data_IF_751727647301
#
_entry.id   IF_751727647301
#
_cell.length_a   1.000
_cell.length_b   1.000
_cell.length_c   1.000
_cell.angle_alpha   90.00
_cell.angle_beta   90.00
_cell.angle_gamma   90.00
#
_symmetry.space_group_name_H-M   'P 1'
#
loop_
_entity.id
_entity.type
_entity.pdbx_description
1 polymer ?
#
# COMPACT_ATOMS: atom_id res chain seq x y z
N UNK A 1 -9.70 -3.67 -20.59
CA UNK A 1 -9.14 -4.13 -18.94
C UNK A 1 -9.85 -3.28 -17.73
N UNK A 2 -10.39 -3.94 -16.89
CA UNK A 2 -11.03 -3.33 -15.68
C UNK A 2 -9.97 -3.12 -14.69
N UNK A 3 -10.09 -2.22 -13.77
CA UNK A 3 -9.50 -1.51 -12.61
C UNK A 3 -9.38 -2.46 -11.72
N UNK A 4 -7.30 -2.00 -10.78
CA UNK A 4 -6.88 -2.83 -10.07
C UNK A 4 -6.86 -2.14 -9.30
N UNK A 5 -7.34 -2.29 -7.64
CA UNK A 5 -7.00 -1.50 -6.60
C UNK A 5 -6.18 -2.73 -5.48
N UNK A 6 -4.84 -2.17 -5.59
CA UNK A 6 -3.49 -3.27 -4.67
C UNK A 6 -3.75 -2.06 -2.79
N UNK A 7 -3.68 -2.41 -1.70
CA UNK A 7 -2.98 -1.81 -0.90
C UNK A 7 -2.08 -2.59 -0.50
N UNK A 8 -1.33 -1.72 -0.13
CA UNK A 8 -0.19 -2.43 0.90
C UNK A 8 -0.38 -2.07 2.13
N UNK A 9 -0.38 -3.31 3.03
CA UNK A 9 -0.42 -2.49 4.52
C UNK A 9 0.20 -4.08 5.66
N UNK A 10 0.38 -3.53 7.05
CA UNK A 10 0.28 -4.44 7.81
C UNK A 10 0.32 -3.96 8.75
N UNK A 11 0.01 -4.12 10.10
CA UNK A 11 -0.22 -3.69 11.76
C UNK A 11 1.58 -3.21 12.02
N UNK A 12 2.37 -3.86 11.29
CA UNK A 12 3.73 -3.56 11.82
C UNK A 12 4.31 -2.02 11.21
N UNK A 13 5.07 -1.33 12.19
CA UNK A 13 6.03 -0.03 11.47
C UNK A 13 6.99 -0.40 11.10
N UNK A 14 7.82 0.17 10.21
CA UNK A 14 8.85 -0.19 9.90
C UNK A 14 9.46 -1.43 8.74
N UNK A 15 7.97 -2.06 8.15
CA UNK A 15 8.23 -3.08 7.15
C UNK A 15 8.20 -2.82 6.15
N UNK A 16 8.46 -1.14 5.54
CA UNK A 16 8.94 -0.96 4.19
C UNK A 16 7.85 -0.29 3.30
N UNK A 17 6.54 -0.29 3.84
CA UNK A 17 5.41 -0.55 2.91
C UNK A 17 5.60 1.29 1.77
N UNK A 18 6.10 1.83 2.50
CA UNK A 18 5.94 3.10 1.32
C UNK A 18 6.97 3.11 0.04
N UNK A 19 8.35 2.40 0.88
CA UNK A 19 9.60 2.21 0.04
C UNK A 19 8.58 1.20 -1.26
N UNK A 20 8.19 0.31 -0.71
CA UNK A 20 7.48 -0.56 -1.71
C UNK A 20 6.31 -0.09 -2.59
N UNK A 21 5.84 0.34 -2.19
CA UNK A 21 4.43 1.44 -2.71
C UNK A 21 5.16 2.29 -4.44
N UNK A 22 6.15 2.77 -3.80
CA UNK A 22 7.12 3.62 -4.60
C UNK A 22 7.72 2.85 -5.57
N UNK A 23 8.11 1.43 -5.44
CA UNK A 23 9.51 0.75 -6.02
C UNK A 23 7.89 0.00 -7.44
N UNK A 24 7.35 -0.23 -7.00
CA UNK A 24 6.39 -1.29 -7.15
C UNK A 24 5.55 -0.15 -8.23
N UNK A 25 4.38 0.71 -7.89
CA UNK A 25 4.33 1.69 -8.55
C UNK A 25 4.96 2.31 -9.94
N UNK A 26 6.08 2.06 -9.48
CA UNK A 26 7.25 3.09 -10.77
C UNK A 26 7.81 1.61 -11.65
N UNK A 27 7.72 0.50 -11.06
CA UNK A 27 7.99 -0.43 -12.18
C UNK A 27 6.97 -0.44 -12.64
N UNK A 28 5.66 -0.75 -12.21
CA UNK A 28 4.46 -1.25 -12.47
C UNK A 28 3.98 -0.17 -13.99
N UNK A 29 4.21 0.95 -13.67
CA UNK A 29 4.41 2.42 -14.92
C UNK A 29 5.18 2.02 -16.17
N UNK A 30 6.15 1.64 -15.84
CA UNK A 30 7.30 1.24 -16.81
C UNK A 30 6.81 -0.18 -17.70
N UNK A 31 6.40 -0.97 -17.37
CA UNK A 31 5.94 -2.12 -17.99
C UNK A 31 4.76 -2.06 -18.16
N UNK A 32 3.80 -1.70 -18.31
CA UNK A 32 2.46 -1.29 -18.48
C UNK A 32 1.96 0.42 -19.04
N UNK A 33 2.58 0.67 -20.35
CA UNK A 33 2.63 2.01 -20.78
C UNK A 33 1.13 2.26 -21.12
N UNK A 34 1.15 1.58 -21.42
CA UNK A 34 -0.80 1.61 -21.85
C UNK A 34 -2.39 1.38 -20.97
N UNK A 35 -1.33 1.86 -19.42
CA UNK A 35 -2.57 1.99 -18.36
C UNK A 35 -1.91 2.45 -17.43
N UNK A 36 -3.25 3.64 -17.01
CA UNK A 36 -2.93 4.41 -15.82
C UNK A 36 -2.35 3.63 -14.36
N UNK A 37 -1.04 4.07 -13.91
CA UNK A 37 -1.00 4.06 -12.45
C UNK A 37 -1.14 5.01 -11.66
N UNK A 38 -2.06 4.72 -10.14
CA UNK A 38 -2.57 6.12 -9.24
C UNK A 38 -1.99 5.30 -8.32
N UNK A 39 -1.22 6.13 -7.60
CA UNK A 39 -0.60 5.91 -6.09
C UNK A 39 -1.53 7.19 -5.27
N UNK A 40 -2.21 6.50 -4.43
CA UNK A 40 -3.14 6.55 -2.97
C UNK A 40 -2.33 6.77 -2.10
N UNK A 41 -1.96 7.77 -1.23
CA UNK A 41 -0.96 7.60 -0.02
C UNK A 41 -2.27 8.59 1.28
N UNK A 42 -2.39 7.09 1.52
CA UNK A 42 -3.40 7.19 2.99
C UNK A 42 -2.65 6.99 4.21
N UNK A 43 -1.44 7.39 4.33
CA UNK A 43 -0.38 7.10 5.52
C UNK A 43 -0.07 9.06 5.62
N UNK A 44 -0.19 9.47 6.92
CA UNK A 44 -0.30 11.25 7.18
C UNK A 44 1.45 11.39 7.13
N UNK A 45 1.90 10.25 7.44
CA UNK A 45 3.48 10.66 6.94
C UNK A 45 4.21 11.15 5.34
N UNK A 46 3.06 10.83 4.31
CA UNK A 46 3.31 11.48 3.35
C UNK A 46 5.05 10.89 2.43
N UNK A 47 5.66 9.60 3.09
CA UNK A 47 6.66 9.28 2.53
C UNK A 47 6.37 8.94 1.47
N UNK A 48 5.72 8.36 0.82
CA UNK A 48 5.96 7.62 -0.63
C UNK A 48 5.55 8.77 -1.66
N UNK A 49 4.56 9.87 -1.22
CA UNK A 49 4.44 11.01 -1.97
C UNK A 49 6.06 11.70 -2.04
N UNK A 50 6.32 11.63 -0.58
CA UNK A 50 7.77 12.20 -1.01
C UNK A 50 8.70 11.77 -2.04
N UNK A 51 8.64 10.46 -1.89
CA UNK A 51 9.49 9.87 -2.98
C UNK A 51 9.45 10.16 -4.48
N UNK A 52 8.35 10.17 -4.41
CA UNK A 52 7.34 9.94 -5.84
C UNK A 52 7.60 11.49 -6.37
N UNK A 53 7.73 12.73 -5.44
CA UNK A 53 7.83 14.15 -5.94
C UNK A 53 9.05 14.30 -5.95
N UNK A 54 9.82 13.48 -5.65
CA UNK A 54 11.39 13.77 -6.08
C UNK A 54 12.49 13.78 -5.12
N UNK A 55 11.94 12.99 -4.13
CA UNK A 55 12.63 12.66 -2.80
C UNK A 55 13.38 13.97 -1.96
N UNK A 56 13.40 13.61 -0.69
CA UNK A 56 14.78 14.32 0.28
C UNK A 56 13.82 15.59 0.11
N UNK A 57 14.66 17.04 0.27
CA UNK A 57 13.90 18.38 0.27
C UNK A 57 13.34 18.56 -0.56
N UNK A 58 13.24 18.18 -1.79
CA UNK A 58 13.08 18.08 -2.91
C UNK A 58 11.26 18.08 -2.74
N UNK A 59 11.12 16.70 -2.79
CA UNK A 59 9.75 15.95 -3.17
C UNK A 59 8.92 16.77 -1.33
N UNK A 60 9.97 16.99 -0.55
CA UNK A 60 9.24 17.94 0.54
C UNK A 60 8.51 19.14 0.65
N UNK A 61 9.57 19.61 -0.25
CA UNK A 61 8.76 21.36 -0.43
C UNK A 61 7.92 20.93 -1.71
N UNK A 62 7.76 20.26 -2.68
CA UNK A 62 6.66 20.18 -3.66
C UNK A 62 5.60 19.97 -2.67
N UNK A 63 5.48 19.01 -2.03
CA UNK A 63 4.33 18.12 -0.97
C UNK A 63 4.20 19.11 -0.28
N UNK A 64 4.60 19.97 0.24
CA UNK A 64 4.30 21.21 1.16
C UNK A 64 3.52 22.05 0.23
N UNK A 65 3.56 22.38 -0.91
CA UNK A 65 3.00 23.22 -1.51
C UNK A 65 1.98 22.52 -2.46
N UNK A 66 1.60 21.16 -2.24
CA UNK A 66 0.29 20.94 -2.88
C UNK A 66 -0.68 20.92 -1.45
N UNK A 67 -0.16 20.61 -0.07
CA UNK A 67 -0.61 20.82 1.40
C UNK A 67 -1.30 22.35 1.39
N UNK A 68 -0.73 23.50 1.50
CA UNK A 68 -0.71 24.85 1.41
C UNK A 68 -1.84 25.35 0.30
N UNK A 69 -2.50 24.70 -0.57
CA UNK A 69 -3.21 24.98 -1.71
C UNK A 69 -4.42 25.63 -0.47
N UNK A 70 -5.48 26.42 -0.95
CA UNK A 70 -6.61 26.92 -0.78
C UNK A 70 -7.89 25.20 -1.03
N UNK A 71 -7.74 24.84 -1.76
CA UNK A 71 -8.16 23.58 -2.30
C UNK A 71 -6.80 22.39 -2.20
N UNK A 72 -6.39 21.86 -1.46
CA UNK A 72 -5.43 21.05 -0.77
C UNK A 72 -5.79 19.83 -1.71
N UNK A 73 -4.57 19.84 -2.72
CA UNK A 73 -4.53 18.56 -3.52
C UNK A 73 -4.05 17.00 -3.17
N UNK A 74 -4.81 16.96 -2.13
CA UNK A 74 -3.95 16.02 -1.28
C UNK A 74 -5.60 15.24 -1.02
N UNK A 75 -5.17 13.54 -0.15
CA UNK A 75 -6.10 12.43 0.01
C UNK A 75 -7.23 13.70 1.26
N UNK A 76 -6.53 14.49 2.01
CA UNK A 76 -7.29 15.31 2.95
C UNK A 76 -8.40 16.20 1.95
N UNK A 77 -7.66 16.83 1.06
CA UNK A 77 -8.95 18.16 0.09
C UNK A 77 -10.02 17.27 -0.41
N UNK A 78 -9.14 15.70 -1.09
CA UNK A 78 -10.21 15.30 -1.47
C UNK A 78 -11.91 14.05 -0.30
N UNK A 79 -10.90 13.93 0.38
CA UNK A 79 -11.98 13.38 1.76
C UNK A 79 -12.82 14.51 2.01
N UNK A 80 -12.18 15.81 2.41
CA UNK A 80 -13.04 17.01 2.55
C UNK A 80 -14.63 17.62 1.71
N UNK A 81 -13.74 17.34 0.48
CA UNK A 81 -14.72 17.82 -0.46
C UNK A 81 -15.89 17.03 -0.62
N UNK A 82 -15.48 15.55 -0.49
CA UNK A 82 -16.28 14.45 -0.95
C UNK A 82 -17.71 14.81 0.27
N UNK A 83 -17.07 14.94 1.84
CA UNK A 83 -17.97 15.12 2.69
C UNK A 83 -18.80 16.81 3.01
N UNK A 84 -18.09 17.24 2.36
CA UNK A 84 -19.11 18.75 2.26
C UNK A 84 -20.03 18.77 1.00
N UNK A 85 -19.99 17.52 0.23
CA UNK A 85 -20.58 17.43 -1.20
C UNK A 85 -20.03 18.43 -2.09
N UNK A 86 -19.06 19.19 -2.38
CA UNK A 86 -18.40 19.98 -3.07
C UNK A 86 -18.05 18.86 -4.54
N UNK A 87 -18.61 19.51 -5.65
CA UNK A 87 -18.55 18.85 -6.72
C UNK A 87 -16.96 19.35 -7.76
N UNK A 88 -15.92 18.43 -7.43
CA UNK A 88 -14.92 18.79 -8.50
C UNK A 88 -14.67 17.57 -9.47
N UNK A 89 -14.01 17.75 -10.28
CA UNK A 89 -13.57 16.16 -11.10
C UNK A 89 -12.36 15.47 -10.43
N UNK A 90 -12.68 14.33 -10.26
CA UNK A 90 -11.50 13.82 -9.72
C UNK A 90 -10.53 13.78 -9.85
N UNK A 91 -10.18 14.14 -11.24
CA UNK A 91 -8.79 14.48 -12.07
C UNK A 91 -8.39 15.63 -11.51
N UNK A 92 -8.81 16.57 -10.77
CA UNK A 92 -8.25 17.66 -10.74
C UNK A 92 -7.04 18.04 -9.52
N UNK A 93 -7.57 16.35 -8.36
CA UNK A 93 -6.52 15.65 -6.98
C UNK A 93 -4.98 15.13 -7.43
N UNK A 94 -5.76 14.28 -9.01
CA UNK A 94 -4.12 13.75 -9.68
C UNK A 94 -3.47 14.44 -9.87
N UNK A 95 -2.09 13.91 -9.49
CA UNK A 95 -1.09 14.84 -9.61
C UNK A 95 -0.03 13.82 -10.68
N UNK A 96 0.23 14.52 -11.99
CA UNK A 96 0.88 13.69 -12.90
C UNK A 96 2.66 13.60 -12.26
N UNK A 97 3.57 12.40 -11.81
CA UNK A 97 4.53 12.39 -10.93
C UNK A 97 5.69 13.33 -12.14
N UNK A 98 5.05 13.17 -13.33
CA UNK A 98 6.46 13.06 -14.10
C UNK A 98 6.73 14.29 -14.29
N UNK A 99 5.60 15.36 -14.01
CA UNK A 99 5.72 16.66 -14.36
C UNK A 99 6.74 17.27 -13.42
N UNK A 100 7.32 16.66 -12.01
CA UNK A 100 7.73 17.19 -10.89
C UNK A 100 8.86 16.24 -10.57
N UNK A 101 9.16 14.81 -11.01
CA UNK A 101 9.89 13.89 -11.09
C UNK A 101 10.44 13.68 -12.15
N UNK A 102 10.94 13.89 -13.24
CA UNK A 102 11.26 13.73 -14.83
C UNK A 102 11.86 12.14 -14.98
N UNK A 103 12.68 11.45 -13.64
CA UNK A 103 12.96 9.97 -13.57
C UNK A 103 11.02 8.56 -13.50
N UNK A 104 10.45 9.22 -13.35
CA UNK A 104 9.36 8.49 -13.18
C UNK A 104 8.57 8.24 -14.64
N UNK A 105 8.01 7.19 -14.93
CA UNK A 105 6.78 7.43 -16.16
C UNK A 105 5.69 8.64 -16.08
N UNK A 106 5.65 8.93 -17.46
CA UNK A 106 4.33 9.64 -17.77
C UNK A 106 2.67 9.64 -17.20
N UNK A 107 2.97 8.49 -17.41
CA UNK A 107 1.65 6.96 -17.34
C UNK A 107 1.22 7.21 -15.25
N UNK A 108 2.36 7.32 -14.78
CA UNK A 108 1.96 7.55 -12.91
C UNK A 108 1.50 8.59 -12.14
N UNK A 109 0.66 8.84 -11.78
CA UNK A 109 -0.22 9.62 -11.10
C UNK A 109 -0.01 9.73 -9.29
N UNK A 110 -0.58 10.81 -8.31
CA UNK A 110 -0.53 10.83 -7.77
C UNK A 110 -1.59 11.31 -6.86
N UNK A 111 -2.66 10.80 -5.88
CA UNK A 111 -3.56 10.98 -4.94
C UNK A 111 -2.17 11.36 -3.61
N UNK A 112 -1.72 12.62 -3.48
CA UNK A 112 -0.85 12.80 -2.11
C UNK A 112 -1.12 12.75 -0.88
N UNK A 113 -0.53 12.13 0.09
CA UNK A 113 -0.50 12.24 1.29
C UNK A 113 -1.02 13.78 2.08
N UNK A 114 -0.96 13.42 3.24
CA UNK A 114 -1.49 14.89 4.18
C UNK A 114 -1.33 14.54 5.62
N UNK A 115 -0.45 15.45 6.42
CA UNK A 115 -0.24 15.26 7.74
C UNK A 115 -1.59 15.30 8.69
N UNK A 116 -2.48 16.54 7.65
CA UNK A 116 -3.81 16.92 8.40
C UNK A 116 -4.62 15.60 8.37
N UNK A 117 -4.27 14.57 7.81
CA UNK A 117 -5.48 13.38 7.76
C UNK A 117 -5.54 12.94 9.23
N UNK A 118 -4.38 13.20 9.92
CA UNK A 118 -4.16 12.57 11.72
C UNK A 118 -5.43 13.91 12.43
N UNK A 119 -5.26 15.23 12.27
CA UNK A 119 -5.81 16.16 12.61
C UNK A 119 -7.84 15.78 12.50
N UNK A 120 -8.12 14.81 11.04
CA UNK A 120 -9.27 14.98 10.72
C UNK A 120 -10.07 13.74 10.88
N UNK A 121 -8.85 12.91 11.74
CA UNK A 121 -9.04 11.46 11.96
C UNK A 121 -10.17 11.31 12.57
N UNK A 122 -10.45 12.45 13.43
CA UNK A 122 -11.97 11.88 14.92
C UNK A 122 -12.82 12.84 14.07
N UNK A 123 -13.25 13.60 13.24
CA UNK A 123 -14.12 14.08 12.60
C UNK A 123 -14.70 13.02 12.00
N UNK A 124 -13.55 12.33 11.00
CA UNK A 124 -14.54 11.27 10.24
C UNK A 124 -14.66 10.22 10.98
N UNK A 125 -14.28 9.45 11.88
CA UNK A 125 -14.40 9.06 13.02
C UNK A 125 -15.91 8.90 13.84
N UNK A 126 -16.35 10.28 13.97
CA UNK A 126 -18.10 10.84 15.03
C UNK A 126 -18.62 10.73 13.57
N UNK A 127 -18.30 11.36 12.11
CA UNK A 127 -19.46 11.27 10.85
C UNK A 127 -19.56 9.44 10.94
N UNK A 128 -18.87 8.71 10.58
CA UNK A 128 -19.21 6.93 10.52
C UNK A 128 -19.58 6.43 11.37
N UNK A 129 -19.93 7.09 12.86
CA UNK A 129 -20.65 7.16 14.05
C UNK A 129 -21.79 7.81 13.67
N UNK A 130 -22.03 8.00 13.43
CA UNK A 130 -23.38 9.29 13.28
C UNK A 130 -24.75 8.70 13.38
N UNK A 131 -25.85 8.67 14.06
CA UNK A 131 -27.01 8.05 13.96
C UNK A 131 -27.36 8.04 12.36
N UNK A 132 -27.96 6.99 11.98
CA UNK A 132 -28.49 7.18 10.41
C UNK A 132 -29.71 8.01 10.67
N UNK A 133 -30.23 8.92 9.71
CA UNK A 133 -31.52 10.06 9.79
C UNK A 133 -33.01 9.20 9.12
N UNK A 134 -32.15 8.24 8.16
CA UNK A 134 -33.48 7.20 7.16
C UNK A 134 -32.67 6.30 7.29
N UNK A 135 -33.42 5.20 6.66
CA UNK A 135 -33.40 3.19 6.16
C UNK A 135 -32.23 3.42 5.36
N UNK A 136 -32.37 4.63 4.03
CA UNK A 136 -31.55 5.13 3.03
C UNK A 136 -30.11 5.25 3.82
N UNK A 137 -30.42 6.30 4.59
CA UNK A 137 -28.78 6.46 5.32
C UNK A 137 -28.00 5.85 6.05
N UNK A 138 -26.45 5.84 5.35
CA UNK A 138 -25.86 4.88 6.16
C UNK A 138 -24.30 5.80 6.50
N UNK A 139 -23.97 6.77 7.88
CA UNK A 139 -22.93 7.45 7.61
C UNK A 139 -21.68 6.50 7.28
N UNK A 140 -21.45 5.19 8.25
CA UNK A 140 -20.32 4.34 7.92
C UNK A 140 -19.64 3.84 6.60
N UNK A 141 -20.86 3.49 6.18
CA UNK A 141 -20.57 3.06 4.57
C UNK A 141 -20.08 4.32 3.68
N UNK A 142 -20.92 5.08 3.98
CA UNK A 142 -20.59 6.73 3.46
C UNK A 142 -19.03 7.00 3.31
N UNK A 143 -18.33 7.24 5.02
CA UNK A 143 -17.38 7.23 4.65
C UNK A 143 -16.33 6.30 4.78
N UNK A 144 -16.46 4.76 4.79
CA UNK A 144 -15.63 3.48 4.26
C UNK A 144 -15.48 4.04 3.00
N UNK A 145 -16.23 4.18 2.22
CA UNK A 145 -16.92 4.35 0.48
C UNK A 145 -15.93 5.18 0.01
N UNK A 146 -15.40 6.37 0.06
CA UNK A 146 -15.03 7.34 -0.20
C UNK A 146 -13.60 7.51 -1.41
N UNK A 147 -12.97 6.37 -0.48
CA UNK A 147 -11.52 5.69 -1.31
C UNK A 147 -11.91 4.77 -2.10
N UNK A 148 -12.75 4.21 -2.06
CA UNK A 148 -13.51 2.95 -3.33
C UNK A 148 -14.30 3.62 -3.80
N UNK A 149 -15.14 4.11 -3.91
CA UNK A 149 -15.32 5.17 -5.29
C UNK A 149 -14.39 5.72 -6.04
N UNK A 150 -13.61 6.51 -5.45
CA UNK A 150 -12.42 6.78 -6.67
C UNK A 150 -11.50 5.98 -6.88
N UNK A 151 -11.54 3.92 -6.69
CA UNK A 151 -10.85 3.33 -7.53
C UNK A 151 -11.58 2.89 -8.28
N UNK A 152 -12.58 3.08 -8.35
CA UNK A 152 -13.47 2.69 -9.42
C UNK A 152 -13.56 3.36 -10.72
N UNK A 153 -12.83 4.69 -10.76
CA UNK A 153 -12.87 5.39 -11.41
C UNK A 153 -11.84 5.18 -12.69
N UNK A 154 -11.97 5.94 -14.10
CA UNK A 154 -10.70 6.24 -15.22
C UNK A 154 -10.13 7.62 -15.30
N UNK A 155 -9.39 7.19 -15.32
CA UNK A 155 -8.95 8.78 -15.95
C UNK A 155 -8.82 9.64 -17.30
N UNK A 156 -8.89 8.28 -17.75
CA UNK A 156 -9.54 8.37 -19.69
C UNK A 156 -10.21 7.00 -20.05
N UNK A 157 -11.09 7.73 -20.84
CA UNK A 157 -12.58 6.38 -21.07
C UNK A 157 -11.93 5.08 -21.55
N UNK A 158 -11.00 5.17 -22.20
CA UNK A 158 -9.95 4.01 -22.70
C UNK A 158 -8.85 3.19 -22.27
N UNK A 159 -8.36 3.81 -20.90
CA UNK A 159 -7.23 3.47 -20.33
C UNK A 159 -7.93 2.89 -19.25
N UNK A 160 -7.50 1.28 -18.70
CA UNK A 160 -7.95 0.95 -17.25
C UNK A 160 -6.62 1.57 -16.10
N UNK A 161 -7.02 1.73 -15.17
CA UNK A 161 -6.71 1.95 -14.16
C UNK A 161 -6.00 1.24 -12.94
N UNK A 162 -4.90 0.92 -12.88
CA UNK A 162 -4.11 -0.09 -11.25
C UNK A 162 -3.97 0.93 -10.50
N UNK A 163 -4.64 0.59 -9.20
CA UNK A 163 -4.51 2.05 -7.99
C UNK A 163 -3.41 0.55 -7.10
N UNK A 164 -2.55 1.80 -6.46
CA UNK A 164 -1.69 1.36 -5.03
C UNK A 164 -1.89 2.35 -3.99
N UNK A 165 -2.63 1.78 -2.94
CA UNK A 165 -2.97 2.31 -1.79
C UNK A 165 -1.75 2.29 -0.59
N UNK A 166 -1.28 3.38 -0.61
CA UNK A 166 -0.02 3.14 0.91
C UNK A 166 -0.69 3.36 1.85
N UNK A 167 -0.24 3.01 3.40
CA UNK A 167 -1.33 2.95 4.53
C UNK A 167 -0.34 3.23 5.55
N UNK A 168 -0.63 3.55 6.79
CA UNK A 168 -0.12 3.62 8.08
C UNK A 168 -0.45 2.18 8.90
N UNK A 169 0.73 2.48 9.20
CA UNK A 169 0.44 0.59 10.47
C UNK A 169 -0.61 1.06 11.21
N UNK A 170 -0.97 1.99 11.68
CA UNK A 170 -2.05 1.90 12.71
C UNK A 170 -3.54 1.59 11.94
N UNK A 171 -4.31 0.90 12.36
CA UNK A 171 -5.79 0.64 11.82
C UNK A 171 -6.62 1.40 12.17
N UNK A 172 -6.38 2.83 12.07
CA UNK A 172 -6.99 4.29 12.45
C UNK A 172 -7.89 4.15 10.93
N UNK A 173 -9.09 5.07 11.72
CA UNK A 173 -9.86 5.03 10.40
C UNK A 173 -9.62 5.08 8.75
N UNK A 174 -8.93 6.11 8.79
CA UNK A 174 -8.16 6.38 6.91
C UNK A 174 -7.35 5.16 6.43
N UNK A 175 -7.10 4.47 7.35
CA UNK A 175 -6.74 2.87 7.40
C UNK A 175 -7.46 2.06 6.97
N UNK A 176 -8.92 1.77 7.52
CA UNK A 176 -9.84 1.42 7.36
C UNK A 176 -10.71 1.96 5.96
N UNK A 177 -10.28 2.68 6.01
CA UNK A 177 -10.89 3.55 3.91
C UNK A 177 -10.01 2.85 3.14
N UNK A 178 -8.42 2.99 3.11
CA UNK A 178 -8.28 2.49 2.46
C UNK A 178 -7.99 0.80 2.21
N UNK A 179 -8.15 0.07 3.31
CA UNK A 179 -8.44 -1.41 3.02
C UNK A 179 -9.59 -1.29 2.25
N UNK A 180 -10.59 -0.61 2.72
CA UNK A 180 -12.08 -0.95 2.04
C UNK A 180 -12.13 -0.84 0.55
N UNK A 181 -11.34 0.25 0.02
CA UNK A 181 -10.72 0.71 -1.25
C UNK A 181 -10.60 -0.37 -2.03
N UNK A 182 -9.47 -1.47 -1.65
CA UNK A 182 -8.56 -2.09 -2.12
C UNK A 182 -9.08 -3.58 -2.67
N UNK A 183 -9.03 -4.08 -3.57
CA UNK A 183 -9.88 -5.38 -4.67
C UNK A 183 -8.52 -6.46 -3.53
N UNK A 184 -7.36 -5.95 -3.72
CA UNK A 184 -6.31 -6.92 -3.29
C UNK A 184 -5.51 -6.38 -2.20
N UNK A 185 -4.68 -7.18 -1.32
CA UNK A 185 -3.96 -7.24 0.04
C UNK A 185 -2.19 -7.27 -0.61
N UNK A 186 -1.57 -6.61 -0.82
CA UNK A 186 0.23 -6.89 -0.58
C UNK A 186 0.54 -6.29 0.78
N UNK A 187 0.60 -7.89 1.54
CA UNK A 187 1.58 -8.20 2.78
C UNK A 187 2.83 -7.85 2.92
N UNK A 188 3.70 -6.53 3.07
CA UNK A 188 5.08 -6.86 3.39
C UNK A 188 5.32 -7.69 4.95
N UNK A 189 5.97 -8.46 5.59
CA UNK A 189 6.39 -9.28 5.97
C UNK A 189 7.77 -9.12 6.81
N UNK A 190 8.94 -8.89 7.80
CA UNK A 190 9.67 -9.05 7.78
C UNK A 190 10.17 -10.60 8.82
N UNK A 191 11.09 -11.01 8.57
CA UNK A 191 11.85 -12.34 9.27
C UNK A 191 12.32 -12.21 10.54
N UNK A 192 10.92 -11.96 11.71
CA UNK A 192 11.28 -11.91 12.98
C UNK A 192 9.77 -12.28 13.82
N UNK A 193 10.15 -12.81 15.18
CA UNK A 193 8.95 -12.80 16.00
C UNK A 193 7.67 -11.74 16.06
N UNK A 194 7.71 -10.86 15.98
CA UNK A 194 6.88 -9.89 15.68
C UNK A 194 5.96 -9.68 14.52
N UNK A 195 6.54 -10.14 13.74
CA UNK A 195 5.91 -10.37 12.32
C UNK A 195 5.04 -11.67 12.33
N UNK A 196 4.83 -12.97 12.99
CA UNK A 196 4.34 -14.05 13.35
C UNK A 196 2.86 -13.32 13.92
N UNK A 197 3.11 -12.85 14.90
CA UNK A 197 2.46 -11.94 15.68
C UNK A 197 1.40 -10.84 14.91
N UNK A 198 2.03 -10.22 13.76
CA UNK A 198 1.69 -9.34 13.02
C UNK A 198 0.34 -9.71 12.05
N UNK A 199 0.85 -11.02 11.86
CA UNK A 199 -0.16 -12.05 10.64
C UNK A 199 -1.42 -12.16 11.46
N UNK A 200 -1.35 -12.88 12.43
CA UNK A 200 -2.53 -12.99 13.60
C UNK A 200 -3.16 -11.71 13.86
N UNK A 201 -2.86 -10.55 13.87
CA UNK A 201 -3.56 -9.19 14.45
C UNK A 201 -3.99 -8.85 12.72
N UNK A 202 -3.03 -8.86 11.53
CA UNK A 202 -3.79 -8.77 10.27
C UNK A 202 -4.75 -9.26 10.00
N UNK A 203 -5.18 -10.60 10.35
CA UNK A 203 -6.09 -11.61 10.27
C UNK A 203 -7.28 -10.93 10.85
N UNK A 204 -7.16 -10.84 12.25
CA UNK A 204 -8.20 -10.33 13.16
C UNK A 204 -8.53 -8.89 13.11
N UNK A 205 -8.10 -7.98 12.23
CA UNK A 205 -8.75 -6.44 11.96
C UNK A 205 -9.11 -6.45 10.62
N UNK A 206 -8.68 -7.60 9.46
CA UNK A 206 -9.23 -6.68 8.69
C UNK A 206 -10.40 -8.17 8.26
N UNK A 207 -10.08 -9.33 8.25
CA UNK A 207 -10.88 -10.87 8.11
C UNK A 207 -11.94 -11.03 9.44
N UNK A 208 -11.31 -10.71 10.69
CA UNK A 208 -11.79 -10.95 12.18
C UNK A 208 -11.98 -12.21 12.62
N UNK A 209 -11.68 -12.51 13.89
CA UNK A 209 -11.22 -13.62 14.64
C UNK A 209 -12.36 -14.78 13.96
N UNK A 210 -11.77 -15.70 14.43
CA UNK A 210 -12.85 -17.13 14.53
C UNK A 210 -13.78 -17.19 15.84
N UNK A 211 -13.25 -16.84 17.25
CA UNK A 211 -13.48 -16.33 17.91
C UNK A 211 -14.40 -15.02 18.15
N UNK A 212 -16.04 -15.15 18.39
CA UNK A 212 -16.50 -14.17 18.56
C UNK A 212 -16.79 -13.44 20.05
N UNK A 213 -16.30 -12.56 20.47
CA UNK A 213 -16.40 -11.77 21.38
C UNK A 213 -17.90 -10.88 21.76
N UNK A 214 -18.43 -11.51 22.90
CA UNK A 214 -20.14 -11.18 22.74
C UNK A 214 -20.07 -9.38 23.02
N UNK A 215 -19.29 -9.26 23.20
CA UNK A 215 -19.54 -7.36 23.22
C UNK A 215 -18.94 -6.76 22.08
N UNK A 216 -17.85 -6.78 22.13
CA UNK A 216 -17.22 -6.05 21.12
C UNK A 216 -17.16 -6.65 19.39
N UNK A 217 -17.35 -7.45 19.42
CA UNK A 217 -17.69 -8.22 17.60
C UNK A 217 -18.23 -7.56 16.90
N UNK A 218 -19.82 -6.83 16.93
CA UNK A 218 -20.37 -5.92 16.15
C UNK A 218 -19.72 -4.79 16.07
N UNK A 219 -18.57 -4.52 16.86
CA UNK A 219 -17.58 -2.70 16.66
C UNK A 219 -16.52 -3.12 15.66
N UNK A 220 -16.13 -4.66 15.48
CA UNK A 220 -15.04 -5.09 14.32
C UNK A 220 -15.23 -4.43 13.33
N UNK A 221 -13.99 -3.89 12.33
CA UNK A 221 -14.38 -3.41 11.23
C UNK A 221 -14.79 -4.49 10.11
N UNK A 222 -14.32 -6.15 10.45
CA UNK A 222 -14.93 -7.16 9.69
C UNK A 222 -15.98 -7.10 9.69
N UNK A 223 -16.87 -7.29 11.23
CA UNK A 223 -18.48 -7.05 11.22
C UNK A 223 -19.14 -6.07 10.66
N UNK A 224 -18.79 -5.01 10.51
CA UNK A 224 -18.90 -3.73 10.02
C UNK A 224 -18.88 -3.70 8.40
N UNK A 225 -17.99 -4.33 8.27
CA UNK A 225 -18.06 -4.24 6.24
C UNK A 225 -19.62 -5.44 5.62
N UNK A 226 -19.32 -6.25 6.56
CA UNK A 226 -20.61 -7.25 6.21
C UNK A 226 -21.49 -6.34 6.19
N UNK A 227 -22.08 -5.87 7.36
CA UNK A 227 -22.88 -5.41 8.07
C UNK A 227 -24.06 -4.13 6.63
N UNK A 228 -22.55 -3.63 6.15
CA UNK A 228 -22.74 -2.30 4.93
C UNK A 228 -22.60 -3.18 4.33
N UNK A 229 -22.51 -4.00 4.04
CA UNK A 229 -22.44 -4.77 2.51
C UNK A 229 -20.96 -4.07 2.09
N UNK A 230 -20.20 -4.24 2.25
CA UNK A 230 -18.68 -3.45 1.59
C UNK A 230 -17.63 -4.79 1.85
N UNK A 231 -16.85 -4.80 0.36
CA UNK A 231 -15.78 -6.00 0.86
C UNK A 231 -14.79 -5.52 1.24
N UNK A 232 -13.81 -6.83 1.32
CA UNK A 232 -12.81 -7.02 1.68
C UNK A 232 -11.48 -6.89 0.78
N UNK A 233 -10.24 -6.70 0.50
CA UNK A 233 -9.18 -7.45 0.07
C UNK A 233 -9.03 -8.48 0.16
N UNK A 234 -8.77 -8.96 -1.18
CA UNK A 234 -8.15 -10.49 -1.13
C UNK A 234 -6.11 -10.74 -0.96
N UNK A 235 -5.80 -11.72 -0.23
CA UNK A 235 -4.51 -11.73 -0.08
C UNK A 235 -4.02 -11.89 -1.03
N UNK A 236 -3.19 -11.23 -1.93
CA UNK A 236 -2.04 -11.49 -3.22
C UNK A 236 -1.05 -11.94 -3.50
N UNK A 237 -0.61 -11.09 -2.19
CA UNK A 237 1.22 -11.46 -2.03
C UNK A 237 1.46 -11.03 -0.77
N UNK A 238 2.62 -12.26 -0.13
CA UNK A 238 3.31 -11.66 0.60
C UNK A 238 4.62 -11.28 0.34
N UNK A 239 5.24 -10.02 0.87
CA UNK A 239 6.26 -9.37 0.13
C UNK A 239 7.34 -9.30 1.72
N UNK A 240 8.09 -10.59 1.84
CA UNK A 240 9.00 -10.61 2.39
C UNK A 240 10.53 -10.60 2.08
N UNK A 241 10.70 -9.49 3.27
CA UNK A 241 12.06 -9.63 3.65
C UNK A 241 13.11 -10.54 4.00
N UNK A 242 14.14 -10.97 3.59
CA UNK A 242 15.24 -12.14 3.17
C UNK A 242 14.63 -13.87 3.68
N UNK A 243 13.67 -13.50 2.54
CA UNK A 243 12.80 -15.48 2.61
C UNK A 243 14.18 -16.62 2.28
N UNK A 244 15.44 -16.06 1.83
CA UNK A 244 16.12 -16.98 1.42
C UNK A 244 17.79 -17.46 1.60
N UNK A 245 18.24 -16.30 2.25
CA UNK A 245 19.69 -16.47 2.69
C UNK A 245 20.40 -17.88 3.47
N UNK A 246 21.06 -18.26 2.99
CA UNK A 246 21.68 -19.53 3.09
C UNK A 246 22.88 -19.77 4.20
N UNK A 247 23.61 -18.55 4.71
CA UNK A 247 24.72 -19.07 5.49
C UNK A 247 24.93 -18.15 6.69
N UNK A 248 25.36 -17.94 8.01
CA UNK A 248 25.32 -17.62 9.02
C UNK A 248 24.01 -17.70 9.67
N UNK A 249 24.33 -15.60 10.15
CA UNK A 249 22.64 -14.90 10.88
C UNK A 249 21.48 -15.78 9.65
N UNK A 250 21.60 -15.82 8.69
CA UNK A 250 20.59 -16.12 7.70
C UNK A 250 20.00 -17.52 8.05
N UNK A 251 20.55 -18.04 8.76
CA UNK A 251 19.80 -19.37 8.98
C UNK A 251 18.79 -19.13 9.90
N UNK A 252 18.96 -18.35 11.13
CA UNK A 252 17.83 -17.84 12.10
C UNK A 252 16.89 -17.02 11.28
N UNK A 253 17.59 -16.35 10.09
CA UNK A 253 16.20 -15.56 10.02
C UNK A 253 15.51 -16.32 8.95
N UNK A 254 16.33 -17.31 8.13
CA UNK A 254 15.45 -18.54 7.44
C UNK A 254 14.53 -19.20 8.17
N UNK A 255 14.95 -19.17 9.41
CA UNK A 255 13.78 -19.95 10.69
C UNK A 255 12.63 -19.13 10.46
N UNK A 256 12.73 -18.06 11.26
CA UNK A 256 12.18 -16.96 11.48
C UNK A 256 10.79 -17.00 10.12
N UNK A 257 11.55 -16.74 9.16
CA UNK A 257 10.58 -16.01 7.65
C UNK A 257 9.82 -17.85 7.49
N UNK A 258 10.16 -19.22 7.42
CA UNK A 258 9.83 -20.25 8.24
C UNK A 258 8.59 -20.05 8.48
N UNK A 259 8.78 -19.98 9.71
CA UNK A 259 7.69 -19.95 10.61
C UNK A 259 6.65 -18.89 10.32
N UNK A 260 7.17 -17.99 9.78
CA UNK A 260 5.90 -16.82 9.40
C UNK A 260 5.19 -17.51 8.05
N UNK A 261 6.03 -18.18 7.00
CA UNK A 261 4.93 -18.31 6.36
C UNK A 261 4.27 -19.70 6.60
N UNK A 262 4.79 -20.81 7.35
CA UNK A 262 3.66 -21.62 8.27
C UNK A 262 2.38 -20.99 8.67
N UNK A 263 2.43 -19.90 9.27
CA UNK A 263 1.47 -19.39 9.88
C UNK A 263 0.87 -19.20 8.96
N UNK A 264 0.69 -18.08 7.90
CA UNK A 264 0.24 -17.82 6.73
C UNK A 264 -0.25 -18.87 5.96
N UNK A 265 0.15 -19.96 5.92
CA UNK A 265 -0.13 -21.44 5.07
C UNK A 265 -1.39 -22.00 6.23
N UNK A 266 -1.38 -21.74 7.74
CA UNK A 266 -2.04 -22.47 8.19
C UNK A 266 -3.30 -21.41 8.34
N UNK A 267 -3.19 -19.69 7.87
CA UNK A 267 -4.81 -19.14 7.81
C UNK A 267 -5.13 -19.27 6.32
N UNK A 268 -4.53 -19.48 5.39
CA UNK A 268 -5.22 -20.12 4.34
C UNK A 268 -5.95 -21.43 4.34
N UNK A 269 -5.39 -22.26 4.81
CA UNK A 269 -6.37 -23.72 5.34
C UNK A 269 -7.51 -23.40 5.45
N UNK A 270 -7.81 -22.50 7.07
CA UNK A 270 -8.97 -21.77 7.22
C UNK A 270 -9.51 -21.27 6.58
N UNK A 271 -8.87 -20.16 6.06
CA UNK A 271 -9.58 -19.11 5.45
C UNK A 271 -9.59 -18.66 3.78
N UNK A 272 -9.28 -20.10 2.78
CA UNK A 272 -9.12 -19.62 1.34
C UNK A 272 -9.82 -18.47 0.62
N UNK A 273 -11.01 -18.03 1.67
CA UNK A 273 -11.61 -17.10 0.47
C UNK A 273 -11.11 -15.69 0.77
N UNK A 274 -10.06 -15.76 1.60
CA UNK A 274 -9.55 -14.48 1.53
C UNK A 274 -8.11 -14.08 0.88
N UNK A 275 -7.63 -15.25 -0.43
CA UNK A 275 -6.46 -15.20 -0.99
C UNK A 275 -7.08 -15.18 -2.51
N UNK A 276 -6.19 -14.61 -3.55
CA UNK A 276 -6.75 -14.59 -4.59
C UNK A 276 -6.79 -15.79 -4.86
N UNK A 277 -7.67 -15.90 -6.15
CA UNK A 277 -7.47 -17.01 -6.70
C UNK A 277 -6.59 -17.80 -7.70
N UNK A 278 -5.88 -18.69 -7.65
CA UNK A 278 -4.83 -19.28 -8.44
C UNK A 278 -5.11 -20.37 -8.90
N UNK A 279 -4.54 -21.03 -9.70
CA UNK A 279 -5.55 -22.34 -10.62
C UNK A 279 -4.18 -23.66 -10.18
N UNK A 280 -3.59 -24.19 -9.30
CA UNK A 280 -2.99 -25.30 -9.00
C UNK A 280 -3.22 -25.13 -7.19
N UNK A 281 -4.18 -26.61 -7.61
CA UNK A 281 -4.13 -27.26 -5.99
C UNK A 281 -2.85 -26.54 -5.28
N UNK A 282 -3.11 -26.39 -3.85
CA UNK A 282 -2.22 -25.97 -2.45
C UNK A 282 -2.23 -26.78 -1.77
N UNK A 283 -1.61 -28.00 -1.53
CA UNK A 283 -1.64 -28.83 -0.46
C UNK A 283 -0.38 -28.79 0.38
N UNK A 284 0.68 -27.79 0.31
CA UNK A 284 1.75 -27.73 1.08
C UNK A 284 2.32 -26.84 1.33
N UNK A 285 2.93 -26.24 2.50
CA UNK A 285 3.78 -24.74 2.57
C UNK A 285 4.27 -24.29 1.48
N UNK A 286 5.50 -25.35 1.11
CA UNK A 286 6.22 -25.08 0.11
C UNK A 286 5.56 -24.82 -1.05
N UNK A 287 4.44 -25.06 -1.81
CA UNK A 287 2.98 -24.99 -2.83
C UNK A 287 2.73 -23.48 -2.76
N UNK A 288 2.47 -23.42 -1.03
CA UNK A 288 2.03 -21.97 -0.98
C UNK A 288 2.90 -21.02 -1.02
N UNK A 289 4.17 -21.21 -0.50
CA UNK A 289 5.50 -20.47 -0.89
C UNK A 289 5.76 -19.93 -2.47
N UNK A 290 5.54 -20.76 -2.77
CA UNK A 290 5.53 -20.42 -4.51
C UNK A 290 4.87 -19.43 -5.20
N UNK A 291 3.51 -19.70 -4.74
CA UNK A 291 2.12 -19.46 -5.12
C UNK A 291 2.15 -17.96 -4.27
N UNK A 292 2.21 -17.81 -3.34
CA UNK A 292 1.52 -16.03 -2.54
C UNK A 292 2.92 -15.70 -2.19
N UNK A 293 3.54 -15.85 -2.28
CA UNK A 293 5.37 -15.03 -1.57
C UNK A 293 6.23 -14.94 -2.67
N UNK A 294 6.55 -13.82 -2.60
CA UNK A 294 8.08 -13.35 -3.01
C UNK A 294 8.88 -12.26 -1.99
N UNK A 295 10.12 -13.09 -2.47
CA UNK A 295 11.14 -12.18 -1.51
C UNK A 295 11.27 -11.05 -2.20
N UNK A 296 11.41 -9.90 -1.11
CA UNK A 296 12.13 -8.63 -1.15
C UNK A 296 13.52 -8.56 -0.81
N UNK A 297 14.28 -8.33 -1.23
CA UNK A 297 15.72 -8.32 -0.74
C UNK A 297 15.36 -6.46 0.00
N UNK A 298 16.45 -6.83 1.25
CA UNK A 298 16.75 -5.21 1.51
C UNK A 298 17.30 -4.70 1.19
N UNK A 299 16.74 -3.82 0.57
CA UNK A 299 17.32 -2.62 -0.51
C UNK A 299 18.95 -1.81 0.38
N UNK A 300 18.75 -1.99 1.54
CA UNK A 300 19.98 -1.17 2.44
C UNK A 300 20.32 0.30 1.64
N UNK A 301 21.75 0.47 1.47
CA UNK A 301 22.18 1.77 1.02
C UNK A 301 21.20 2.13 -0.09
N UNK A 302 21.07 1.60 -1.15
CA UNK A 302 20.43 1.44 -2.50
C UNK A 302 19.24 1.84 -2.15
N UNK A 303 18.33 1.53 -1.33
CA UNK A 303 17.08 1.97 -0.89
C UNK A 303 17.49 2.89 -0.46
N UNK A 304 18.15 3.41 0.48
CA UNK A 304 18.20 5.22 1.25
C UNK A 304 18.54 6.05 -0.07
N UNK A 305 19.32 5.77 -0.86
CA UNK A 305 19.87 6.69 -1.91
C UNK A 305 18.24 7.02 -3.29
N UNK A 306 17.62 5.79 -3.45
CA UNK A 306 16.64 5.67 -3.93
C UNK A 306 15.83 6.60 -3.49
N UNK A 307 14.75 6.57 -2.32
CA UNK A 307 14.42 6.69 -1.72
C UNK A 307 14.34 8.68 -1.48
N UNK A 308 15.81 9.06 -0.68
CA UNK A 308 16.29 10.34 -0.83
C UNK A 308 16.38 10.82 -2.44
N UNK A 309 16.69 10.56 -3.63
CA UNK A 309 16.72 10.61 -4.78
C UNK A 309 15.44 11.15 -5.84
N UNK A 310 14.35 10.19 -5.32
CA UNK A 310 13.33 9.79 -5.80
C UNK A 310 13.52 9.52 -7.29
N UNK A 311 14.50 8.18 -7.11
CA UNK A 311 14.80 7.33 -8.40
C UNK A 311 14.28 6.00 -7.91
N UNK A 312 13.68 5.23 -8.85
CA UNK A 312 13.35 4.19 -8.21
C UNK A 312 14.27 3.19 -8.68
N UNK A 313 14.70 2.40 -8.10
CA UNK A 313 15.87 1.18 -7.81
C UNK A 313 15.76 0.68 -9.41
N UNK A 314 15.10 0.14 -9.92
CA UNK A 314 15.22 0.09 -11.84
C UNK A 314 15.85 1.14 -12.43
N UNK A 315 15.92 2.64 -12.55
CA UNK A 315 16.09 3.07 -12.95
C UNK A 315 18.14 3.90 -12.72
N UNK A 316 18.67 3.21 -10.86
CA UNK A 316 19.70 3.71 -10.42
C UNK A 316 20.69 3.35 -11.19
N UNK A 317 20.99 3.90 -12.71
CA UNK A 317 22.05 3.55 -13.38
C UNK A 317 23.58 3.99 -12.48
N UNK A 318 23.67 4.78 -12.42
CA UNK A 318 25.06 5.72 -11.57
C UNK A 318 25.59 4.95 -10.49
N UNK A 319 26.82 4.95 -10.41
CA UNK A 319 27.72 3.88 -9.21
C UNK A 319 28.21 5.03 -8.21
N UNK A 320 27.52 6.74 -8.26
CA UNK A 320 27.97 7.54 -7.31
C UNK A 320 26.65 8.34 -6.81
N UNK A 321 26.13 8.38 -6.01
CA UNK A 321 25.06 9.63 -5.70
C UNK A 321 25.27 10.79 -4.81
N UNK A 322 24.63 11.38 -4.82
CA UNK A 322 24.57 12.43 -3.94
C UNK A 322 23.33 12.84 -2.87
N UNK A 323 23.60 12.07 -1.51
CA UNK A 323 22.61 12.15 -0.38
C UNK A 323 22.81 13.40 0.63
N UNK A 324 22.24 14.73 0.98
CA UNK A 324 22.21 15.51 1.51
C UNK A 324 24.13 16.30 1.32
N UNK A 325 24.48 16.30 0.60
CA UNK A 325 26.23 17.00 0.44
C UNK A 325 27.01 15.40 0.28
N UNK A 326 26.88 13.99 0.88
CA UNK A 326 27.21 12.85 0.82
C UNK A 326 27.56 12.41 -0.47
N UNK A 327 28.76 11.83 -0.81
CA UNK A 327 28.55 10.84 -2.22
C UNK A 327 28.47 9.22 -1.43
N UNK A 328 27.43 8.72 -1.95
CA UNK A 328 27.38 7.23 -1.22
C UNK A 328 27.55 6.55 -2.80
N UNK A 329 28.35 5.52 -2.67
CA UNK A 329 29.01 4.39 -3.59
C UNK A 329 27.45 2.80 -3.67
N UNK A 330 27.29 2.77 -4.51
CA UNK A 330 25.92 1.80 -5.03
C UNK A 330 26.30 0.55 -5.54
N UNK A 331 26.82 -0.24 -5.34
CA UNK A 331 27.42 -1.53 -5.86
C UNK A 331 26.51 -1.65 -7.35
N UNK A 332 27.04 -1.74 -8.47
CA UNK A 332 26.42 -2.65 -9.74
C UNK A 332 25.45 -3.54 -9.36
N UNK A 333 26.19 -4.79 -9.22
CA UNK A 333 25.43 -5.95 -8.11
C UNK A 333 24.82 -5.85 -7.57
N UNK A 334 24.68 -4.90 -6.38
CA UNK A 334 23.78 -4.27 -5.50
C UNK A 334 21.97 -4.26 -6.69
N UNK A 335 22.61 -2.70 -7.06
CA UNK A 335 21.43 -2.16 -8.01
C UNK A 335 20.90 -3.26 -8.93
N UNK A 336 21.47 -4.06 -9.32
CA UNK A 336 20.93 -5.60 -10.69
C UNK A 336 19.75 -6.43 -9.78
N UNK A 337 20.01 -6.78 -8.48
CA UNK A 337 19.69 -7.66 -7.76
C UNK A 337 18.48 -6.87 -7.14
N UNK A 338 18.43 -5.65 -7.15
CA UNK A 338 17.91 -4.84 -6.79
C UNK A 338 16.03 -4.65 -7.44
N UNK A 339 17.17 -4.30 -8.98
CA UNK A 339 15.72 -4.15 -9.76
C UNK A 339 15.07 -5.59 -10.18
N UNK A 340 16.05 -6.65 -10.15
CA UNK A 340 15.48 -8.04 -10.59
C UNK A 340 14.34 -8.31 -9.40
N UNK A 341 14.92 -8.13 -8.13
CA UNK A 341 13.59 -8.31 -7.65
C UNK A 341 12.39 -7.68 -7.77
N UNK A 342 12.74 -6.26 -7.78
CA UNK A 342 11.03 -5.12 -8.27
C UNK A 342 10.25 -6.13 -9.36
N UNK A 343 10.99 -6.15 -10.16
CA UNK A 343 10.64 -6.65 -11.69
C UNK A 343 10.12 -8.44 -11.26
N UNK A 344 10.46 -8.78 -10.71
CA UNK A 344 10.03 -10.45 -10.44
C UNK A 344 8.38 -10.15 -9.29
N UNK A 345 8.20 -8.77 -8.40
CA UNK A 345 7.38 -8.53 -7.86
C UNK A 345 6.23 -8.19 -9.14
N UNK A 346 6.71 -6.93 -9.70
CA UNK A 346 5.50 -6.75 -11.02
C UNK A 346 5.26 -7.57 -11.58
N UNK A 347 5.83 -8.44 -12.14
CA UNK A 347 5.75 -9.96 -12.78
C UNK A 347 4.33 -10.62 -11.94
N UNK A 348 4.16 -10.83 -10.99
CA UNK A 348 3.28 -11.41 -10.33
C UNK A 348 1.83 -10.53 -10.03
N UNK A 349 1.72 -9.42 -9.98
CA UNK A 349 0.42 -8.65 -9.65
C UNK A 349 -0.13 -8.60 -11.45
#
# INVERSE_FOLDING_TARGET
MDNKSYVIWNNKGGVGKSTITFHIASVYAQKNPEQDIVVIDMCPQANCSTMLLGGGRKGEAVLQNLISLETPKTVVGYITDEIIGEKHQKSDYFLNVSSKNDKLPANLYLLSGDGNLELISPLLSRRAEAEPISEKDNPWKKIHSIIRKLTQERLAEDRAVTYFIDTNPSFSIYTQMAVAAGSYLLVPINADDSSIFAISGLFNLIYGSGKKHPVYDKYTFARRVEANGLERPRIHLLLGNRFTQKKGTAHAFKALSNEATKKMYEEYEDNRQWFRNHEDPINSQDEFEKEFTIELRDFNSAGVVASNSGIPLSEMQEHTYKVYGESIQVAKEQREKCKEAIEALVAKL
#
